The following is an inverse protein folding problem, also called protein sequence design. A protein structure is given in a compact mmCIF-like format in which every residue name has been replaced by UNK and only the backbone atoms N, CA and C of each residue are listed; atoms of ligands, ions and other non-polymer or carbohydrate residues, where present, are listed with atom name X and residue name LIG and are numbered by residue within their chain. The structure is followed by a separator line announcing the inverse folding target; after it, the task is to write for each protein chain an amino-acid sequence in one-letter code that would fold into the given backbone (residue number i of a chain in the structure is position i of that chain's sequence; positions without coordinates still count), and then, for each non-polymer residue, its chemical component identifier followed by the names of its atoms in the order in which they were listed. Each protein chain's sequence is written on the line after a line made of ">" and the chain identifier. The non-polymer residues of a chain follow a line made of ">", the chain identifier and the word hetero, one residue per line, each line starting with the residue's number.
data_IF_177580539787
#
_entry.id   IF_177580539787
#
_cell.length_a   1.000
_cell.length_b   1.000
_cell.length_c   1.000
_cell.angle_alpha   90.00
_cell.angle_beta   90.00
_cell.angle_gamma   90.00
#
_symmetry.space_group_name_H-M   'P 1'
#
loop_
_entity.id
_entity.type
_entity.pdbx_description
1 polymer ?
#
# COMPACT_ATOMS: atom_id res chain seq x y z
N UNK A 1 -14.90 -41.91 15.04
CA UNK A 1 -14.07 -41.46 15.07
C UNK A 1 -14.58 -40.18 15.87
N UNK A 2 -14.16 -40.82 17.42
CA UNK A 2 -14.47 -39.47 18.46
C UNK A 2 -14.11 -38.32 18.34
N UNK A 3 -14.37 -36.81 17.68
CA UNK A 3 -14.01 -35.93 17.48
C UNK A 3 -13.74 -35.05 19.33
N UNK A 4 -12.48 -35.44 19.26
CA UNK A 4 -11.85 -34.32 20.38
C UNK A 4 -12.05 -33.36 20.36
N UNK A 5 -12.53 -33.00 21.29
CA UNK A 5 -13.11 -31.51 21.76
C UNK A 5 -12.34 -30.89 22.48
N UNK A 6 -11.07 -30.42 22.62
CA UNK A 6 -10.34 -29.56 23.12
C UNK A 6 -11.17 -28.62 24.16
N UNK A 7 -11.15 -28.96 25.12
CA UNK A 7 -12.01 -27.44 25.55
C UNK A 7 -10.88 -25.78 25.53
N UNK A 8 -11.45 -24.98 25.40
CA UNK A 8 -11.03 -23.77 25.28
C UNK A 8 -10.05 -23.19 26.43
N UNK A 9 -8.71 -22.98 26.47
CA UNK A 9 -8.12 -22.56 27.53
C UNK A 9 -8.75 -21.08 28.11
N UNK A 10 -9.08 -21.66 29.14
CA UNK A 10 -10.06 -20.17 30.19
C UNK A 10 -8.85 -18.80 30.53
N UNK A 11 -7.49 -19.16 30.32
CA UNK A 11 -6.77 -18.05 30.01
C UNK A 11 -6.66 -17.34 28.12
N UNK A 12 -7.36 -17.80 27.16
CA UNK A 12 -7.25 -17.48 26.39
C UNK A 12 -8.39 -16.24 26.02
N UNK A 13 -7.92 -15.22 25.65
CA UNK A 13 -8.61 -13.86 25.04
C UNK A 13 -10.01 -14.27 24.15
N UNK A 14 -10.77 -13.70 25.67
CA UNK A 14 -12.13 -14.36 24.93
C UNK A 14 -12.95 -13.03 23.55
N UNK A 15 -13.80 -13.80 22.84
CA UNK A 15 -14.42 -13.05 21.82
C UNK A 15 -15.06 -12.09 22.58
N UNK A 16 -14.93 -10.50 21.75
CA UNK A 16 -15.55 -9.61 22.49
C UNK A 16 -17.04 -9.36 22.23
N UNK A 17 -17.48 -10.30 21.06
CA UNK A 17 -18.56 -10.32 20.31
C UNK A 17 -19.57 -11.72 21.12
N UNK A 18 -20.72 -11.54 21.13
CA UNK A 18 -21.63 -12.52 22.48
C UNK A 18 -21.49 -13.98 21.28
N UNK A 19 -21.98 -14.84 21.57
CA UNK A 19 -22.11 -15.81 20.85
C UNK A 19 -23.67 -16.04 19.87
N UNK A 20 -23.63 -17.15 19.49
CA UNK A 20 -24.82 -16.70 17.88
C UNK A 20 -25.93 -16.55 19.07
N UNK A 21 -26.79 -15.77 18.72
CA UNK A 21 -28.32 -15.09 19.42
C UNK A 21 -29.77 -15.41 18.65
N UNK A 22 -29.38 -15.80 17.21
CA UNK A 22 -30.18 -15.87 16.54
C UNK A 22 -31.22 -14.88 16.43
N UNK A 23 -30.55 -13.52 16.04
CA UNK A 23 -31.41 -12.54 15.57
C UNK A 23 -32.28 -12.51 14.86
N UNK A 24 -32.18 -13.03 14.12
CA UNK A 24 -33.02 -13.15 12.07
C UNK A 24 -33.47 -14.52 12.53
N UNK A 25 -34.40 -15.05 12.22
CA UNK A 25 -35.09 -16.73 12.02
C UNK A 25 -35.10 -16.83 10.71
N UNK A 26 -35.23 -15.47 9.90
CA UNK A 26 -35.26 -15.42 8.11
C UNK A 26 -34.61 -14.88 7.67
N UNK A 27 -34.04 -15.25 6.82
CA UNK A 27 -33.21 -14.38 5.65
C UNK A 27 -33.50 -13.31 4.98
N UNK A 28 -35.12 -13.11 5.08
CA UNK A 28 -35.72 -11.61 4.92
C UNK A 28 -35.53 -10.80 5.46
N UNK A 29 -36.17 -11.11 7.04
CA UNK A 29 -35.65 -10.35 8.28
C UNK A 29 -33.88 -9.76 8.47
N UNK A 30 -33.05 -10.90 7.83
CA UNK A 30 -31.66 -10.14 7.80
C UNK A 30 -31.17 -9.40 6.64
N UNK A 31 -31.87 -9.58 5.37
CA UNK A 31 -31.70 -8.44 3.96
C UNK A 31 -32.36 -7.40 4.94
N UNK A 32 -33.62 -7.22 5.46
CA UNK A 32 -34.14 -6.11 5.77
C UNK A 32 -33.22 -5.33 6.54
N UNK A 33 -32.65 -5.99 7.67
CA UNK A 33 -32.22 -4.98 9.01
C UNK A 33 -30.70 -4.74 8.06
N UNK A 34 -29.98 -5.56 7.08
CA UNK A 34 -29.11 -5.35 6.24
C UNK A 34 -29.13 -3.88 5.38
N UNK A 35 -30.27 -3.87 4.98
CA UNK A 35 -30.97 -2.56 4.37
C UNK A 35 -31.54 -1.11 5.47
N UNK A 36 -32.22 -1.87 6.66
CA UNK A 36 -32.50 -0.52 7.73
C UNK A 36 -31.17 0.32 7.65
N UNK A 37 -29.76 -0.46 8.05
CA UNK A 37 -28.90 0.22 8.44
C UNK A 37 -27.79 1.18 6.97
N UNK A 38 -28.45 1.25 5.89
CA UNK A 38 -27.71 1.77 4.61
C UNK A 38 -27.82 3.27 4.45
N UNK A 39 -26.73 3.88 4.57
CA UNK A 39 -26.94 5.50 3.72
C UNK A 39 -27.51 5.78 2.77
N UNK A 40 -28.70 6.10 2.67
CA UNK A 40 -29.68 6.73 1.57
C UNK A 40 -29.24 7.07 0.17
N UNK A 41 -29.91 6.84 -0.45
CA UNK A 41 -29.28 6.89 -2.35
C UNK A 41 -29.08 9.07 -2.26
N UNK A 42 -28.37 9.06 -3.27
CA UNK A 42 -28.08 10.05 -3.51
C UNK A 42 -28.80 10.94 -4.84
N UNK A 43 -30.39 10.71 -4.33
CA UNK A 43 -31.38 11.04 -4.54
C UNK A 43 -31.27 12.69 -6.04
N UNK A 44 -30.47 13.49 -5.64
CA UNK A 44 -30.76 14.63 -5.88
C UNK A 44 -30.21 14.93 -7.49
N UNK A 45 -29.55 13.71 -7.97
CA UNK A 45 -29.40 14.04 -9.35
C UNK A 45 -29.60 14.09 -10.67
N UNK A 46 -29.93 14.82 -11.25
CA UNK A 46 -31.09 14.92 -12.36
C UNK A 46 -30.82 14.70 -13.75
N UNK A 47 -29.28 14.08 -13.70
CA UNK A 47 -28.54 13.25 -15.07
C UNK A 47 -28.99 11.46 -14.98
N UNK A 48 -29.63 11.19 -14.01
CA UNK A 48 -28.93 9.81 -13.75
C UNK A 48 -30.17 9.06 -14.40
N UNK A 49 -31.13 9.64 -14.82
CA UNK A 49 -31.97 8.37 -15.71
C UNK A 49 -31.72 8.71 -17.33
N UNK A 50 -30.92 9.83 -17.78
CA UNK A 50 -30.56 10.00 -18.87
C UNK A 50 -29.29 9.50 -19.08
N UNK A 51 -28.37 9.06 -18.03
CA UNK A 51 -27.13 8.53 -18.40
C UNK A 51 -27.12 6.91 -17.77
N UNK A 52 -28.05 6.70 -17.84
CA UNK A 52 -28.49 4.94 -17.32
C UNK A 52 -29.23 4.73 -18.64
N UNK A 53 -29.81 5.60 -19.14
CA UNK A 53 -30.57 5.30 -20.87
C UNK A 53 -29.74 5.40 -21.73
N UNK A 54 -28.57 6.04 -21.88
CA UNK A 54 -28.00 6.40 -23.11
C UNK A 54 -26.46 6.74 -22.69
N UNK A 55 -26.31 6.47 -21.69
CA UNK A 55 -24.76 6.94 -21.47
C UNK A 55 -23.75 5.98 -21.27
N UNK A 56 -24.36 4.59 -21.02
CA UNK A 56 -23.23 3.52 -20.76
C UNK A 56 -22.06 3.52 -21.81
N UNK A 57 -22.76 3.35 -23.52
CA UNK A 57 -21.37 3.26 -24.38
C UNK A 57 -20.42 4.13 -23.92
N UNK A 58 -20.64 5.72 -23.65
CA UNK A 58 -19.69 6.71 -23.38
C UNK A 58 -18.97 6.43 -22.31
N UNK A 59 -19.52 6.12 -21.36
CA UNK A 59 -18.82 6.38 -19.44
C UNK A 59 -17.89 5.00 -20.11
N UNK A 60 -18.10 3.99 -20.23
CA UNK A 60 -17.72 2.88 -20.21
C UNK A 60 -16.30 2.48 -20.98
N UNK A 61 -16.45 3.68 -22.10
CA UNK A 61 -15.02 4.03 -22.90
C UNK A 61 -14.63 4.96 -22.28
N UNK A 62 -15.00 6.21 -21.76
CA UNK A 62 -14.02 6.60 -21.06
C UNK A 62 -13.41 5.88 -19.64
N UNK A 63 -14.01 5.19 -18.87
CA UNK A 63 -13.85 4.86 -17.77
C UNK A 63 -12.57 3.83 -18.27
N UNK A 64 -12.31 3.01 -19.40
CA UNK A 64 -11.67 1.66 -19.69
C UNK A 64 -10.58 2.82 -20.45
N UNK A 65 -10.44 3.97 -21.02
CA UNK A 65 -9.27 4.90 -21.54
C UNK A 65 -8.68 5.79 -20.55
N UNK A 66 -9.67 5.61 -19.41
CA UNK A 66 -8.64 6.84 -18.19
C UNK A 66 -7.89 5.86 -17.57
N UNK A 67 -8.19 4.26 -17.36
CA UNK A 67 -7.84 2.90 -16.85
C UNK A 67 -6.35 3.11 -17.68
N UNK A 68 -6.12 3.21 -18.73
CA UNK A 68 -5.23 2.56 -19.72
C UNK A 68 -4.30 3.92 -19.58
N UNK A 69 -4.92 5.23 -19.43
CA UNK A 69 -3.83 6.07 -19.60
C UNK A 69 -3.03 6.45 -18.59
N UNK A 70 -1.62 6.61 -19.65
CA UNK A 70 -0.25 6.87 -18.78
C UNK A 70 0.11 7.60 -18.30
N UNK A 71 -0.39 8.83 -19.38
CA UNK A 71 0.00 10.48 -19.84
C UNK A 71 0.15 11.19 -18.24
N UNK A 72 -0.52 10.79 -17.13
CA UNK A 72 -0.59 11.64 -15.82
C UNK A 72 -0.81 10.97 -14.11
N UNK A 73 0.33 10.16 -14.63
CA UNK A 73 0.58 9.05 -13.35
C UNK A 73 1.07 9.81 -12.34
N UNK A 74 0.40 9.76 -11.37
CA UNK A 74 0.73 10.30 -9.72
C UNK A 74 1.42 9.34 -8.88
N UNK A 75 1.19 7.89 -8.76
CA UNK A 75 2.07 6.82 -8.19
C UNK A 75 3.70 7.28 -8.58
N UNK A 76 4.07 6.30 -7.58
CA UNK A 76 5.63 6.99 -7.23
C UNK A 76 6.38 5.76 -8.62
N UNK A 77 7.37 6.13 -9.29
CA UNK A 77 8.36 5.64 -10.40
C UNK A 77 8.50 4.07 -9.70
N UNK A 78 8.72 4.00 -8.56
CA UNK A 78 8.66 2.05 -7.97
C UNK A 78 7.96 1.58 -7.65
N UNK A 79 6.28 1.80 -8.20
CA UNK A 79 5.00 1.76 -7.69
C UNK A 79 5.00 0.42 -8.66
N UNK A 80 4.68 -0.42 -7.79
CA UNK A 80 4.25 -1.87 -8.72
C UNK A 80 3.27 -1.40 -9.54
N UNK A 81 1.92 -0.83 -9.19
CA UNK A 81 0.68 -0.44 -9.91
C UNK A 81 1.20 0.23 -10.63
N UNK A 82 1.98 1.21 -11.09
CA UNK A 82 2.50 2.20 -12.27
C UNK A 82 2.80 1.34 -13.11
N UNK A 83 4.20 -0.01 -13.03
CA UNK A 83 4.66 -1.00 -13.62
C UNK A 83 4.06 -2.03 -14.48
N UNK A 84 2.54 -2.02 -14.06
CA UNK A 84 1.71 -2.75 -15.22
C UNK A 84 1.06 -2.27 -15.82
N UNK A 85 1.02 -0.67 -15.72
CA UNK A 85 0.55 -0.50 -16.81
C UNK A 85 1.67 0.21 -18.07
N UNK A 86 2.73 0.40 -17.75
CA UNK A 86 3.90 1.58 -18.43
C UNK A 86 4.72 0.23 -19.08
N UNK A 87 4.93 -1.18 -18.64
CA UNK A 87 5.85 -2.03 -19.17
C UNK A 87 5.19 -2.72 -19.81
N UNK A 88 5.30 -3.72 -20.63
CA UNK A 88 4.75 -4.62 -21.96
C UNK A 88 5.34 -5.98 -21.14
N UNK A 89 5.95 -6.08 -20.74
CA UNK A 89 6.70 -7.06 -19.70
C UNK A 89 6.27 -7.93 -18.76
N UNK A 90 5.18 -6.42 -18.37
CA UNK A 90 4.61 -6.51 -16.98
C UNK A 90 2.69 -6.54 -17.56
N UNK A 91 2.66 -6.67 -18.57
CA UNK A 91 0.83 -6.25 -18.68
C UNK A 91 0.34 -7.67 -18.32
N UNK A 92 0.02 -7.22 -16.90
CA UNK A 92 -0.54 -8.33 -15.73
C UNK A 92 -1.97 -8.58 -16.13
N UNK A 93 -3.05 -7.79 -16.83
CA UNK A 93 -4.06 -7.49 -17.00
C UNK A 93 -4.59 -7.94 -18.51
N UNK A 94 -5.94 -8.57 -18.55
CA UNK A 94 -6.45 -8.74 -19.93
C UNK A 94 -7.27 -7.42 -20.28
N UNK A 95 -7.48 -7.34 -21.41
CA UNK A 95 -8.01 -6.09 -21.70
C UNK A 95 -9.50 -6.17 -21.50
N UNK A 96 -9.74 -7.41 -21.56
CA UNK A 96 -11.52 -7.67 -21.31
C UNK A 96 -11.85 -7.61 -19.48
N UNK A 97 -10.28 -8.13 -18.74
CA UNK A 97 -10.75 -7.54 -17.27
C UNK A 97 -10.72 -6.24 -17.48
N UNK A 98 -10.09 -5.75 -17.52
CA UNK A 98 -10.16 -3.45 -17.90
C UNK A 98 -11.27 -3.36 -18.46
N UNK A 99 -11.73 -3.87 -19.67
CA UNK A 99 -13.10 -3.81 -20.07
C UNK A 99 -14.75 -4.00 -19.06
N UNK A 100 -14.77 -5.57 -18.59
CA UNK A 100 -15.71 -5.25 -18.00
C UNK A 100 -15.16 -4.74 -16.11
N UNK A 101 -14.03 -4.07 -15.57
CA UNK A 101 -13.96 -3.11 -14.67
C UNK A 101 -14.35 -2.13 -14.93
N UNK A 102 -14.21 -1.42 -16.13
CA UNK A 102 -15.24 -0.38 -16.65
C UNK A 102 -16.66 -0.54 -16.22
N UNK A 103 -17.29 -1.55 -16.91
CA UNK A 103 -18.57 -1.66 -16.46
C UNK A 103 -19.26 -1.49 -15.19
N UNK A 104 -18.38 -2.77 -14.78
CA UNK A 104 -18.69 -2.54 -12.93
C UNK A 104 -18.34 -1.36 -12.25
N UNK A 105 -17.45 -0.56 -12.62
CA UNK A 105 -17.69 0.44 -12.37
C UNK A 105 -18.44 1.69 -12.51
N UNK A 106 -19.08 1.46 -13.73
CA UNK A 106 -20.46 2.20 -13.63
C UNK A 106 -21.66 2.27 -13.03
N UNK A 107 -21.60 0.57 -13.01
CA UNK A 107 -23.07 0.07 -12.23
C UNK A 107 -22.74 0.57 -11.04
N UNK A 108 -21.28 0.82 -10.49
CA UNK A 108 -21.45 0.49 -8.80
C UNK A 108 -21.79 2.16 -8.59
N UNK A 109 -21.45 2.84 -10.41
CA UNK A 109 -21.84 4.59 -9.66
C UNK A 109 -23.08 4.90 -9.97
N UNK A 110 -23.70 4.41 -10.17
CA UNK A 110 -25.64 4.51 -10.43
C UNK A 110 -26.23 3.39 -9.29
N UNK A 111 -25.19 2.45 -8.88
CA UNK A 111 -25.85 1.92 -7.39
C UNK A 111 -25.39 3.28 -6.12
N UNK A 112 -25.07 4.04 -6.33
CA UNK A 112 -24.84 4.98 -4.97
C UNK A 112 -25.96 6.24 -5.38
N UNK A 113 -26.35 6.37 -6.33
CA UNK A 113 -27.68 7.41 -6.57
C UNK A 113 -28.86 6.58 -7.00
N UNK A 114 -29.10 5.40 -6.77
CA UNK A 114 -30.23 4.88 -7.28
C UNK A 114 -30.52 3.77 -5.96
N UNK A 115 -29.30 3.47 -4.94
CA UNK A 115 -29.34 2.43 -3.95
C UNK A 115 -29.15 3.27 -2.86
N UNK A 116 -27.47 3.99 -2.50
CA UNK A 116 -27.26 4.49 -2.04
C UNK A 116 -26.02 3.45 -1.33
N UNK A 117 -25.22 3.82 -0.02
CA UNK A 117 -24.49 2.42 0.45
C UNK A 117 -25.10 1.92 0.66
N UNK A 118 -24.61 0.53 0.26
CA UNK A 118 -24.69 -1.14 0.94
C UNK A 118 -23.81 -1.46 1.13
N UNK A 119 -22.85 -1.26 1.96
CA UNK A 119 -21.98 -2.24 3.11
C UNK A 119 -21.79 -1.30 4.59
N UNK A 120 -21.24 -2.14 5.34
CA UNK A 120 -20.98 -1.68 7.00
C UNK A 120 -20.62 -0.01 6.82
N UNK A 121 -21.55 0.07 7.53
CA UNK A 121 -21.83 1.34 8.37
C UNK A 121 -20.19 2.05 8.53
N UNK A 122 -19.38 0.86 9.15
CA UNK A 122 -18.13 1.28 9.87
C UNK A 122 -17.11 1.81 8.17
N UNK A 123 -17.09 1.99 7.26
CA UNK A 123 -16.84 1.85 6.35
C UNK A 123 -16.70 3.38 5.09
N UNK A 124 -18.15 3.82 5.69
CA UNK A 124 -18.17 4.61 5.20
C UNK A 124 -18.39 6.15 5.97
N UNK A 125 -17.82 6.95 5.31
CA UNK A 125 -17.34 8.79 6.13
C UNK A 125 -17.58 9.83 5.47
N UNK A 126 -18.98 10.08 5.78
CA UNK A 126 -19.26 11.74 5.54
C UNK A 126 -18.29 12.87 5.60
N UNK A 127 -17.62 12.83 4.86
CA UNK A 127 -17.16 14.33 4.54
C UNK A 127 -17.88 15.38 4.54
N UNK A 128 -17.89 15.94 5.52
CA UNK A 128 -19.12 17.36 5.95
C UNK A 128 -18.19 18.62 5.62
N UNK A 129 -16.79 18.33 5.44
CA UNK A 129 -15.96 19.84 5.23
C UNK A 129 -14.21 19.87 4.60
N UNK A 130 -14.27 20.44 3.86
CA UNK A 130 -12.97 20.82 3.43
C UNK A 130 -13.01 20.24 2.00
N UNK A 131 -11.66 19.95 1.40
CA UNK A 131 -11.56 19.09 0.17
C UNK A 131 -11.66 18.18 -0.12
N UNK A 132 -12.45 17.33 1.06
CA UNK A 132 -12.88 15.97 0.96
C UNK A 132 -14.18 15.95 0.65
N UNK A 133 -14.99 16.75 0.73
CA UNK A 133 -16.63 16.99 0.53
C UNK A 133 -16.67 16.47 -1.04
N UNK A 134 -17.83 15.76 -1.15
CA UNK A 134 -18.41 15.20 -2.31
C UNK A 134 -19.17 16.13 -3.31
N UNK A 135 -18.55 16.81 -3.88
CA UNK A 135 -19.64 17.83 -4.78
C UNK A 135 -20.05 17.22 -6.09
N UNK A 136 -19.74 15.93 -6.41
CA UNK A 136 -20.62 15.05 -7.35
C UNK A 136 -21.88 14.36 -6.70
N UNK A 137 -22.12 14.41 -5.53
CA UNK A 137 -23.54 14.19 -4.83
C UNK A 137 -24.82 14.47 -5.87
N UNK A 138 -24.96 15.69 -6.51
CA UNK A 138 -25.59 16.03 -7.67
C UNK A 138 -25.82 15.89 -8.85
N UNK A 139 -24.69 15.01 -9.69
CA UNK A 139 -24.74 14.82 -11.01
C UNK A 139 -23.82 13.39 -10.84
N UNK A 140 -24.18 12.53 -11.64
CA UNK A 140 -24.15 11.05 -11.74
C UNK A 140 -22.49 11.43 -13.11
N UNK A 141 -22.39 12.33 -14.09
CA UNK A 141 -21.44 12.36 -15.32
C UNK A 141 -20.56 13.12 -14.26
N UNK A 142 -20.43 14.51 -13.20
CA UNK A 142 -19.44 14.79 -12.63
C UNK A 142 -18.99 13.76 -11.48
N UNK A 143 -19.50 12.69 -11.04
CA UNK A 143 -18.88 11.81 -10.31
C UNK A 143 -18.10 10.57 -11.37
N UNK A 144 -18.73 10.46 -12.57
CA UNK A 144 -18.18 9.42 -13.40
C UNK A 144 -16.41 10.20 -14.33
N UNK A 145 -17.28 11.90 -14.47
CA UNK A 145 -15.74 12.48 -14.33
C UNK A 145 -14.75 12.31 -13.47
N UNK A 146 -14.71 12.31 -12.54
CA UNK A 146 -13.93 12.30 -11.23
C UNK A 146 -13.31 10.98 -11.20
N UNK A 147 -14.37 9.93 -11.14
CA UNK A 147 -13.93 8.51 -10.78
C UNK A 147 -12.74 8.33 -11.87
N UNK A 148 -12.88 9.32 -13.65
CA UNK A 148 -11.66 8.93 -14.58
C UNK A 148 -10.58 9.29 -14.14
N UNK A 149 -10.32 10.81 -13.62
CA UNK A 149 -9.41 11.18 -13.31
C UNK A 149 -8.84 10.38 -12.45
N UNK A 150 -9.56 10.16 -11.01
CA UNK A 150 -8.91 9.29 -10.36
C UNK A 150 -7.82 7.86 -10.65
N UNK A 151 -8.62 7.15 -11.90
CA UNK A 151 -8.29 6.33 -12.42
C UNK A 151 -7.00 6.42 -13.39
N UNK A 152 -7.05 7.98 -13.95
CA UNK A 152 -6.23 8.37 -14.70
C UNK A 152 -4.83 8.70 -14.32
N UNK A 153 -4.81 8.99 -12.84
CA UNK A 153 -3.77 9.59 -11.54
C UNK A 153 -3.64 8.36 -11.17
N UNK A 154 -3.72 7.55 -10.71
CA UNK A 154 -3.31 6.75 -9.71
C UNK A 154 -4.13 4.97 -10.26
N UNK A 155 -2.75 4.61 -10.91
CA UNK A 155 -2.92 3.33 -10.95
C UNK A 155 -3.59 2.53 -9.83
N UNK A 156 -2.75 2.08 -9.13
CA UNK A 156 -3.31 1.98 -7.18
C UNK A 156 -4.42 1.77 -7.06
N UNK A 157 -5.71 2.85 -7.82
CA UNK A 157 -6.83 3.13 -8.04
C UNK A 157 -7.66 2.04 -8.89
N UNK A 158 -7.26 1.76 -10.08
CA UNK A 158 -7.32 0.96 -10.88
C UNK A 158 -7.27 -0.73 -10.31
N UNK A 159 -6.42 -0.81 -9.76
CA UNK A 159 -5.95 -2.04 -8.61
C UNK A 159 -7.43 -2.40 -8.52
N UNK A 160 -7.14 -1.35 -7.00
CA UNK A 160 -8.26 -1.28 -6.10
C UNK A 160 -9.78 -1.69 -6.64
N UNK A 161 -10.33 -1.31 -7.95
CA UNK A 161 -11.32 -0.76 -8.85
C UNK A 161 -11.16 -2.40 -9.20
N UNK A 162 -10.53 -3.24 -10.10
CA UNK A 162 -10.00 -4.89 -10.24
C UNK A 162 -10.19 -5.91 -9.45
N UNK A 163 -9.74 -5.38 -8.05
CA UNK A 163 -10.67 -6.43 -7.19
C UNK A 163 -11.91 -6.10 -6.35
N UNK A 164 -12.11 -4.62 -6.57
CA UNK A 164 -13.79 -4.65 -6.50
C UNK A 164 -14.27 -4.65 -4.53
N UNK A 165 -15.09 -5.01 -4.63
CA UNK A 165 -15.56 -4.57 -2.88
C UNK A 165 -15.66 -3.24 -2.66
N UNK A 166 -15.08 -2.79 -1.35
CA UNK A 166 -15.22 -1.76 -0.40
C UNK A 166 -14.43 -0.74 -1.19
N UNK A 167 -13.24 -1.25 -1.65
CA UNK A 167 -12.25 0.11 -2.32
C UNK A 167 -12.94 0.73 -3.71
N UNK A 168 -13.56 -0.16 -4.11
CA UNK A 168 -14.09 0.50 -5.48
C UNK A 168 -15.63 0.77 -5.02
N UNK A 169 -16.52 0.63 -3.76
CA UNK A 169 -17.50 1.52 -3.45
C UNK A 169 -16.89 2.97 -2.93
N UNK A 170 -15.98 2.50 -2.41
CA UNK A 170 -15.34 4.00 -1.89
C UNK A 170 -15.15 4.75 -3.06
N UNK A 171 -14.30 4.60 -3.89
CA UNK A 171 -14.25 5.38 -5.15
C UNK A 171 -15.42 5.77 -5.67
N UNK A 172 -16.63 4.99 -5.85
CA UNK A 172 -17.82 5.27 -6.64
C UNK A 172 -18.37 6.11 -5.66
N UNK A 173 -18.55 6.27 -4.29
CA UNK A 173 -19.04 7.04 -3.37
C UNK A 173 -18.58 8.70 -3.08
N UNK A 174 -16.93 8.41 -3.13
CA UNK A 174 -16.70 9.81 -3.07
C UNK A 174 -15.18 10.07 -3.42
N UNK A 175 -15.41 10.00 -5.23
CA UNK A 175 -13.43 10.39 -5.56
C UNK A 175 -12.89 10.77 -5.24
N UNK A 176 -12.78 12.33 -5.02
CA UNK A 176 -11.83 13.24 -4.39
C UNK A 176 -11.57 12.82 -2.95
N UNK A 177 -12.48 12.00 -2.02
CA UNK A 177 -12.06 11.57 -0.86
C UNK A 177 -10.79 10.50 -1.30
N UNK A 178 -11.62 9.63 -1.73
CA UNK A 178 -10.39 8.39 -2.42
C UNK A 178 -9.30 8.91 -3.15
N UNK A 179 -9.49 9.70 -4.30
CA UNK A 179 -8.39 10.49 -4.90
C UNK A 179 -7.42 10.90 -3.77
N UNK A 180 -7.78 12.09 -2.52
CA UNK A 180 -6.56 12.50 -1.40
C UNK A 180 -6.08 11.43 -0.67
N UNK A 181 -6.71 10.47 -0.23
CA UNK A 181 -6.16 9.52 0.66
C UNK A 181 -5.51 8.37 -0.20
N UNK A 182 -5.56 8.13 -1.40
CA UNK A 182 -4.38 7.76 -2.14
C UNK A 182 -3.45 8.04 -2.10
N UNK A 183 -2.99 10.01 -2.31
CA UNK A 183 -2.40 10.66 -2.31
C UNK A 183 -1.62 11.05 -1.35
N UNK A 184 -2.65 10.91 -0.13
CA UNK A 184 -1.76 11.11 1.23
C UNK A 184 -0.90 10.22 1.49
N UNK A 185 -1.29 8.86 1.03
CA UNK A 185 -1.09 7.58 0.84
C UNK A 185 0.46 7.82 0.62
N UNK A 186 0.78 8.42 -0.57
CA UNK A 186 1.30 8.35 -1.78
C UNK A 186 2.94 9.05 -1.17
N UNK A 187 2.50 10.07 -0.64
CA UNK A 187 3.58 11.41 0.05
C UNK A 187 4.07 10.50 1.19
N UNK A 188 3.11 9.41 2.44
CA UNK A 188 3.59 9.24 3.05
C UNK A 188 4.36 7.96 2.70
N UNK A 189 4.15 6.86 2.00
CA UNK A 189 5.19 5.90 1.80
C UNK A 189 6.76 6.84 0.85
N UNK A 190 6.71 7.74 0.03
CA UNK A 190 7.34 8.19 -0.34
C UNK A 190 8.28 8.73 1.21
N UNK A 191 7.96 9.43 1.81
CA UNK A 191 8.52 10.12 2.98
C UNK A 191 9.51 8.73 3.52
N UNK A 192 8.55 8.04 4.07
CA UNK A 192 9.29 6.63 4.61
C UNK A 192 10.34 5.96 3.85
N UNK A 193 10.20 6.05 2.61
CA UNK A 193 11.37 5.46 1.73
C UNK A 193 12.39 6.27 1.87
N UNK A 194 12.34 7.53 2.00
CA UNK A 194 13.27 9.00 2.03
C UNK A 194 13.98 8.26 3.52
N UNK A 195 13.18 8.16 4.41
CA UNK A 195 13.91 8.04 5.71
C UNK A 195 15.00 6.60 5.95
N UNK A 196 14.05 5.03 5.33
CA UNK A 196 14.71 4.08 5.18
C UNK A 196 15.86 4.18 4.12
N UNK A 197 15.97 4.95 3.09
CA UNK A 197 17.37 5.42 2.51
C UNK A 197 18.38 5.45 3.54
N UNK A 198 18.10 7.15 4.08
CA UNK A 198 19.34 7.61 4.68
C UNK A 198 19.39 6.64 6.04
N UNK A 199 19.02 6.14 6.58
CA UNK A 199 19.01 4.76 7.92
C UNK A 199 19.81 4.05 7.27
N UNK A 200 19.81 3.65 5.99
CA UNK A 200 20.39 2.55 5.61
C UNK A 200 22.03 3.28 5.29
N UNK A 201 22.20 4.43 4.59
CA UNK A 201 23.46 4.85 4.36
C UNK A 201 23.99 5.26 5.67
N UNK A 202 23.76 5.65 6.60
CA UNK A 202 23.97 5.81 7.88
C UNK A 202 24.70 4.65 8.32
N UNK A 203 23.89 3.62 8.67
CA UNK A 203 24.56 1.89 8.69
C UNK A 203 25.64 1.78 7.81
N UNK A 204 25.88 1.85 6.47
CA UNK A 204 26.69 1.61 5.69
C UNK A 204 27.98 2.25 5.66
N UNK A 205 27.82 3.61 6.47
CA UNK A 205 28.77 4.42 7.08
C UNK A 205 29.70 4.25 8.03
N UNK A 206 28.84 3.54 8.78
CA UNK A 206 29.04 3.17 10.14
C UNK A 206 30.08 1.86 10.12
N UNK A 207 29.58 1.17 9.47
CA UNK A 207 30.11 -0.03 9.13
C UNK A 207 31.30 0.23 8.50
N UNK A 208 31.11 0.72 7.54
CA UNK A 208 32.66 1.61 6.42
C UNK A 208 33.66 2.08 7.90
N UNK A 209 33.59 3.03 8.64
CA UNK A 209 33.89 3.62 9.62
C UNK A 209 34.32 2.44 10.93
N UNK A 210 33.55 1.56 11.49
CA UNK A 210 33.91 0.86 11.94
C UNK A 210 35.25 -0.26 11.05
N UNK A 211 35.06 -0.37 10.43
CA UNK A 211 35.96 -1.67 9.20
C UNK A 211 37.31 -1.16 9.41
N UNK A 212 37.59 0.19 9.20
CA UNK A 212 38.44 1.54 8.87
C UNK A 212 39.37 1.49 10.04
N UNK A 213 38.57 1.60 11.47
CA UNK A 213 39.19 1.27 12.18
C UNK A 213 39.72 0.34 13.16
N UNK A 214 38.94 -0.69 12.76
CA UNK A 214 39.38 -2.21 13.08
C UNK A 214 41.39 -2.71 12.72
N UNK A 215 40.94 -2.10 10.53
CA UNK A 215 42.09 -2.57 9.84
C UNK A 215 43.45 -1.86 10.23
N UNK A 216 42.94 -0.76 11.15
CA UNK A 216 44.10 0.13 11.30
C UNK A 216 44.62 -0.17 12.33
N UNK A 217 44.05 -0.92 13.30
CA UNK A 217 44.18 -1.74 14.67
C UNK A 217 45.10 -2.64 14.58
N UNK A 218 44.62 -3.13 13.64
CA UNK A 218 45.43 -4.29 13.34
C UNK A 218 46.81 -3.97 12.73
N UNK A 219 47.02 -3.16 11.81
CA UNK A 219 48.25 -2.72 11.21
C UNK A 219 49.36 -2.29 12.32
N UNK A 220 48.71 -1.16 13.15
CA UNK A 220 49.62 -0.71 14.60
C UNK A 220 50.24 -2.10 15.35
N UNK A 221 49.43 -2.68 15.05
CA UNK A 221 49.62 -4.20 16.36
C UNK A 221 50.65 -5.32 15.40
N UNK A 222 50.42 -5.19 14.24
CA UNK A 222 51.88 -5.94 13.38
C UNK A 222 53.08 -5.39 12.99
N UNK A 223 52.76 -3.72 13.61
CA UNK A 223 54.33 -2.70 13.26
C UNK A 223 54.62 -3.20 14.81
N UNK A 224 54.13 -3.14 15.53
CA UNK A 224 54.46 -3.47 17.09
C UNK A 224 55.44 -4.98 17.13
N UNK A 225 54.61 -5.83 16.99
CA UNK A 225 55.13 -6.98 16.75
C UNK A 225 56.45 -7.04 16.17
N UNK A 226 57.11 -6.23 14.96
CA UNK A 226 57.38 -6.44 14.26
C UNK A 226 58.77 -5.53 14.93
N UNK A 227 58.81 -4.72 15.17
CA UNK A 227 59.64 -3.51 16.16
C UNK A 227 60.45 -4.75 17.53
N UNK A 228 59.35 -5.14 18.25
CA UNK A 228 59.47 -6.23 18.90
C UNK A 228 60.45 -7.23 18.95
N UNK A 229 60.05 -7.44 17.84
CA UNK A 229 61.09 -8.83 17.13
C UNK A 229 62.46 -8.67 16.77
N UNK A 230 62.33 -7.16 15.74
CA UNK A 230 63.73 -6.59 15.46
C UNK A 230 64.78 -5.92 16.91
N UNK A 231 63.70 -5.82 18.15
CA UNK A 231 64.69 -5.85 19.42
C UNK A 231 65.48 -6.84 19.62
N UNK A 232 64.61 -7.99 19.88
CA UNK A 232 64.97 -9.31 20.09
C UNK A 232 66.08 -9.93 19.75
N UNK A 233 65.75 -9.86 18.07
CA UNK A 233 66.95 -9.90 16.99
C UNK A 233 68.36 -9.10 17.56
N UNK A 234 68.11 -7.81 17.93
CA UNK A 234 69.49 -6.97 18.06
C UNK A 234 70.19 -7.87 19.22
N UNK A 235 69.35 -8.21 20.27
CA UNK A 235 70.01 -8.16 21.39
C UNK A 235 70.44 -9.74 21.23
N UNK A 236 70.38 -10.72 20.87
CA UNK A 236 71.09 -11.92 20.41
C UNK A 236 72.09 -11.80 19.41
N UNK A 237 72.44 -11.07 19.00
CA UNK A 237 73.54 -10.60 18.10
C UNK A 237 74.70 -9.89 19.11
N UNK A 238 74.17 -9.23 19.95
CA UNK A 238 75.27 -8.08 20.77
C UNK A 238 75.24 -9.48 22.46
N UNK A 239 74.63 -10.71 22.51
CA UNK A 239 75.07 -11.67 23.49
C UNK A 239 76.00 -12.37 22.59
N UNK A 240 76.43 -12.39 21.49
CA UNK A 240 77.14 -13.87 20.54
C UNK A 240 78.87 -13.11 20.83
N UNK A 241 79.30 -11.79 20.50
CA UNK A 241 80.23 -10.88 20.37
C UNK A 241 80.83 -10.80 21.95
N UNK A 242 80.72 -11.42 23.14
CA UNK A 242 81.28 -11.30 24.40
C UNK A 242 81.82 -12.69 24.63
N UNK A 243 82.12 -13.54 23.46
CA UNK A 243 82.24 -14.87 23.75
C UNK A 243 83.83 -15.33 23.31
N UNK A 244 84.33 -14.09 22.78
CA UNK A 244 85.49 -14.71 22.09
C UNK A 244 86.72 -13.79 22.36
N UNK A 245 87.35 -14.07 23.79
CA UNK A 245 88.57 -13.53 24.09
C UNK A 245 88.89 -14.69 25.23
N UNK A 246 89.73 -15.62 24.95
CA UNK A 246 91.45 -16.19 25.97
C UNK A 246 90.74 -17.52 26.53
N UNK A 247 91.45 -18.44 25.95
CA UNK A 247 92.10 -19.32 26.57
C UNK A 247 93.48 -19.40 25.68
N UNK A 248 94.71 -19.50 26.31
CA UNK A 248 95.81 -20.03 25.68
C UNK A 248 96.24 -21.45 25.61
#
# INVERSE_FOLDING_TARGET
>A
MEDDFIPADPSDPQPIYPGYAAHFRTSAAAKAYRKSIRVPAKKLAPDVERVIRFGRRYWVRRLYDSMIDVSDISDSKSSIHRHRFQTASAKTFKDQDLEATAHHIFDVSIAVHTRGWNRPETYYKKAVRGKLVDHSEKSLELRLNKICECLKRRKATVDDAIRSGVTLALLCDNPWARGSTKESNNNGNKKRGQRLAMAKEQALRKEQEEALRQGRGQEEQEEAEQEEAEEEAEQEEDEQDVSDDGEE
#
